data_IF_863264738065
#
_entry.id   IF_863264738065
#
_cell.length_a   1.000
_cell.length_b   1.000
_cell.length_c   1.000
_cell.angle_alpha   90.00
_cell.angle_beta   90.00
_cell.angle_gamma   90.00
#
_symmetry.space_group_name_H-M   'P 1'
#
loop_
_entity.id
_entity.type
_entity.pdbx_description
1 polymer ?
#
# COMPACT_ATOMS: atom_id res chain seq x y z
N UNK A 1 -3.51 -20.67 4.26
CA UNK A 1 -3.68 -19.67 4.04
C UNK A 1 -4.93 -18.94 4.16
N UNK A 2 -4.63 -17.66 5.15
CA UNK A 2 -5.50 -17.14 5.31
C UNK A 2 -6.17 -16.03 4.41
N UNK A 3 -7.34 -16.23 3.75
CA UNK A 3 -7.42 -15.49 2.57
C UNK A 3 -8.03 -13.57 3.52
N UNK A 4 -7.26 -12.53 2.54
CA UNK A 4 -7.66 -11.10 3.05
C UNK A 4 -9.07 -10.79 1.81
N UNK A 5 -9.99 -10.05 2.89
CA UNK A 5 -10.92 -9.43 2.64
C UNK A 5 -10.90 -9.26 0.56
N UNK A 6 -11.42 -9.11 -0.51
CA UNK A 6 -11.10 -8.73 -1.53
C UNK A 6 -10.99 -7.18 -2.14
N UNK A 7 -11.59 -6.45 -1.45
CA UNK A 7 -11.49 -4.96 -1.28
C UNK A 7 -10.36 -4.46 -1.27
N UNK A 8 -9.34 -5.77 -0.19
CA UNK A 8 -7.82 -4.73 -0.51
C UNK A 8 -7.20 -4.87 -1.91
N UNK A 9 -7.47 -6.04 -2.88
CA UNK A 9 -6.54 -6.42 -4.51
C UNK A 9 -7.24 -5.00 -5.60
N UNK A 10 -6.85 -4.04 -4.86
CA UNK A 10 -6.46 -2.56 -5.73
C UNK A 10 -5.53 -1.82 -5.91
N UNK A 11 -5.33 -0.68 -6.30
CA UNK A 11 -4.47 0.60 -6.12
C UNK A 11 -5.21 1.42 -5.27
N UNK A 12 -4.24 1.41 -4.27
CA UNK A 12 -4.30 2.47 -2.94
C UNK A 12 -3.65 3.54 -3.27
N UNK A 13 -3.73 5.09 -2.69
CA UNK A 13 -3.08 5.80 -2.77
C UNK A 13 -2.77 6.78 -1.52
N UNK A 14 -1.55 6.71 -1.04
CA UNK A 14 -1.36 7.58 0.10
C UNK A 14 -1.23 8.87 0.42
N UNK A 15 -2.69 9.10 1.39
CA UNK A 15 -2.93 10.12 1.57
C UNK A 15 -2.41 10.45 2.71
N UNK A 16 -1.11 10.98 2.86
CA UNK A 16 -0.59 11.39 3.87
C UNK A 16 -0.61 12.34 5.12
N UNK A 17 -1.87 13.30 4.50
CA UNK A 17 -2.42 14.77 5.09
C UNK A 17 -3.18 13.87 6.05
N UNK A 18 -3.97 12.69 5.88
CA UNK A 18 -5.18 12.09 6.95
C UNK A 18 -4.34 10.96 7.87
N UNK A 19 -2.61 10.95 7.49
CA UNK A 19 -2.06 10.05 8.64
C UNK A 19 -2.00 10.52 9.91
N UNK A 20 -1.82 9.83 10.80
CA UNK A 20 -2.41 10.09 12.12
C UNK A 20 -2.15 8.75 13.00
N UNK A 21 -1.44 9.17 14.19
CA UNK A 21 -0.74 8.55 15.59
C UNK A 21 0.13 6.75 14.91
N UNK A 22 0.69 7.50 13.77
CA UNK A 22 1.26 6.20 13.41
C UNK A 22 0.99 5.46 12.22
N UNK A 23 -0.60 5.35 11.60
CA UNK A 23 -1.36 4.75 11.03
C UNK A 23 -1.51 5.64 9.69
N UNK A 24 -0.64 5.05 8.93
CA UNK A 24 -1.02 4.98 7.07
C UNK A 24 -2.30 5.11 7.01
N UNK A 25 -2.93 6.03 5.94
CA UNK A 25 -4.18 5.96 5.46
C UNK A 25 -3.93 6.23 3.93
N UNK A 26 -4.67 5.47 3.46
CA UNK A 26 -4.64 5.17 1.59
C UNK A 26 -6.17 5.20 1.38
N UNK A 27 -6.47 5.48 0.23
CA UNK A 27 -8.11 5.30 -0.36
C UNK A 27 -8.16 5.31 -1.85
N UNK A 28 -8.52 4.43 -2.80
CA UNK A 28 -8.73 4.04 -3.69
C UNK A 28 -7.98 4.91 -4.95
N UNK A 29 -7.54 4.69 -6.11
CA UNK A 29 -7.15 5.35 -7.03
C UNK A 29 -8.21 5.55 -7.71
N UNK A 30 -8.90 4.81 -7.86
CA UNK A 30 -10.07 5.63 -9.04
C UNK A 30 -11.31 6.27 -8.12
N UNK A 31 -10.91 6.72 -7.06
CA UNK A 31 -11.24 8.30 -6.46
C UNK A 31 -10.95 9.41 -6.66
N UNK A 32 -11.73 10.40 -6.76
CA UNK A 32 -11.25 11.80 -6.76
C UNK A 32 -10.29 12.02 -5.45
N UNK A 33 -9.26 12.51 -5.61
CA UNK A 33 -8.46 12.97 -4.83
C UNK A 33 -7.92 14.50 -4.84
N UNK A 34 -7.81 15.14 -3.50
CA UNK A 34 -7.11 16.50 -3.43
C UNK A 34 -5.59 16.52 -4.55
N UNK A 35 -5.51 17.47 -4.92
CA UNK A 35 -3.92 17.73 -6.09
C UNK A 35 -3.15 17.70 -4.50
N UNK A 36 -1.86 16.30 -4.81
CA UNK A 36 -1.17 16.21 -4.54
C UNK A 36 0.23 16.04 -5.36
N UNK A 37 1.37 16.57 -4.83
CA UNK A 37 2.89 16.13 -5.75
C UNK A 37 3.18 15.31 -4.98
N UNK A 38 3.89 14.28 -5.84
CA UNK A 38 4.71 12.84 -5.27
C UNK A 38 4.05 12.24 -4.75
N UNK A 39 2.68 11.63 -4.47
CA UNK A 39 1.98 10.86 -4.49
C UNK A 39 2.39 9.29 -4.34
N UNK A 40 2.23 8.63 -3.82
CA UNK A 40 2.74 6.98 -3.35
C UNK A 40 1.66 6.27 -3.38
N UNK A 41 1.87 4.77 -3.71
CA UNK A 41 0.65 4.14 -3.83
C UNK A 41 0.95 3.00 -3.67
N UNK A 42 0.61 2.00 -3.38
CA UNK A 42 0.37 0.51 -3.35
C UNK A 42 -0.78 -0.45 -3.97
N UNK A 43 0.02 -0.58 -4.77
CA UNK A 43 -1.58 -1.81 -5.29
C UNK A 43 -1.18 -3.20 -5.13
N UNK A 44 -2.58 -3.82 -4.11
CA UNK A 44 -2.09 -5.42 -4.11
C UNK A 44 -3.03 -6.16 -5.27
N UNK A 45 -2.22 -6.87 -5.34
CA UNK A 45 -3.11 -8.26 -6.56
C UNK A 45 -3.52 -9.55 -5.45
N UNK A 46 -4.50 -10.39 -5.71
CA UNK A 46 -4.86 -11.68 -5.46
C UNK A 46 -3.97 -12.83 -5.85
N UNK A 47 -2.81 -12.64 -6.50
CA UNK A 47 -1.66 -13.60 -6.56
C UNK A 47 -0.57 -13.90 -5.89
N UNK A 48 -0.77 -12.70 -4.93
CA UNK A 48 0.07 -12.68 -3.97
C UNK A 48 1.34 -11.82 -4.28
N UNK A 49 0.96 -10.86 -5.27
CA UNK A 49 1.81 -9.77 -5.51
C UNK A 49 1.68 -8.55 -5.08
N UNK A 50 2.48 -7.29 -5.01
CA UNK A 50 1.79 -5.99 -4.61
C UNK A 50 2.90 -4.95 -5.70
N UNK A 51 2.43 -4.22 -6.37
CA UNK A 51 3.44 -2.77 -6.63
C UNK A 51 3.29 -1.61 -5.58
N UNK A 52 4.82 -1.33 -5.34
CA UNK A 52 4.97 0.09 -4.70
C UNK A 52 5.13 1.08 -6.16
N UNK A 53 4.40 1.84 -5.62
CA UNK A 53 4.07 3.03 -6.63
C UNK A 53 4.61 4.16 -6.14
N UNK A 54 5.93 4.59 -6.51
CA UNK A 54 6.88 6.23 -6.62
C UNK A 54 6.58 6.58 -7.20
N UNK A 55 6.53 8.26 -6.91
CA UNK A 55 7.29 9.46 -8.03
C UNK A 55 8.94 8.85 -8.25
N UNK A 56 8.61 9.09 -9.58
CA UNK A 56 9.77 8.89 -10.70
C UNK A 56 10.20 10.25 -11.37
N UNK A 57 11.28 9.94 -11.60
CA UNK A 57 12.38 11.22 -11.88
C UNK A 57 11.87 12.17 -12.77
N UNK A 58 10.85 11.41 -13.70
CA UNK A 58 9.76 12.30 -15.02
C UNK A 58 8.23 12.66 -14.44
N UNK A 59 8.13 12.54 -12.99
CA UNK A 59 6.92 12.57 -12.62
C UNK A 59 5.48 11.55 -13.02
N UNK A 60 6.46 10.33 -13.52
CA UNK A 60 5.48 9.15 -13.93
C UNK A 60 6.23 8.06 -12.87
N UNK A 61 4.95 7.73 -12.20
CA UNK A 61 4.96 6.45 -11.45
C UNK A 61 6.07 5.54 -11.82
N UNK A 62 7.07 4.85 -10.80
CA UNK A 62 7.48 3.66 -11.00
C UNK A 62 7.49 2.38 -9.93
N UNK A 63 6.71 1.67 -10.94
CA UNK A 63 6.09 0.51 -9.87
C UNK A 63 7.58 -0.51 -9.64
N UNK A 64 7.61 -0.78 -8.43
CA UNK A 64 8.76 -1.90 -7.96
C UNK A 64 7.46 -3.17 -7.56
N UNK A 65 7.76 -4.25 -8.15
CA UNK A 65 6.65 -5.44 -7.90
C UNK A 65 7.45 -6.15 -6.94
N UNK A 66 6.73 -6.12 -5.43
CA UNK A 66 7.60 -7.31 -4.49
C UNK A 66 6.30 -8.57 -4.74
N UNK A 67 6.46 -9.48 -3.48
CA UNK A 67 5.15 -10.51 -3.11
C UNK A 67 4.87 -9.75 -1.31
N UNK A 68 3.37 -10.06 -1.08
CA UNK A 68 3.10 -10.21 0.19
C UNK A 68 2.66 -11.72 0.35
N UNK A 69 2.48 -11.27 2.27
CA UNK A 69 2.24 -12.77 2.35
C UNK A 69 1.00 -12.21 4.08
N UNK A 70 0.04 -13.18 4.10
CA UNK A 70 -1.03 -12.74 5.32
C UNK A 70 -0.90 -13.42 6.04
N UNK A 71 -0.25 -13.82 7.60
CA UNK A 71 -0.34 -14.90 8.31
C UNK A 71 -1.62 -14.50 9.11
N UNK A 72 -2.36 -13.55 9.01
CA UNK A 72 -3.80 -13.65 9.70
C UNK A 72 -4.49 -12.40 8.86
N UNK A 73 -5.64 -12.01 8.44
CA UNK A 73 -6.31 -11.23 8.02
C UNK A 73 -6.48 -9.84 8.51
N UNK A 74 -5.63 -9.30 9.19
CA UNK A 74 -5.01 -8.17 9.75
C UNK A 74 -3.28 -7.69 9.33
N UNK A 75 -3.07 -9.17 9.38
CA UNK A 75 -1.63 -8.99 8.95
C UNK A 75 -0.76 -9.11 7.66
N UNK A 76 -0.08 -8.31 7.05
CA UNK A 76 0.75 -7.98 5.87
C UNK A 76 2.34 -8.09 6.62
N UNK A 77 2.53 -9.02 5.70
CA UNK A 77 4.39 -8.82 5.07
C UNK A 77 4.38 -8.64 3.82
N UNK A 78 5.00 -7.63 3.55
CA UNK A 78 5.75 -7.02 2.75
C UNK A 78 7.48 -7.34 2.05
N UNK A 79 7.26 -8.40 0.93
CA UNK A 79 8.68 -8.15 0.48
C UNK A 79 8.91 -7.27 -0.65
N UNK A 80 10.23 -6.71 -0.62
CA UNK A 80 10.50 -5.88 -1.46
C UNK A 80 11.44 -6.24 -2.80
N UNK A 81 11.31 -6.34 -3.89
CA UNK A 81 12.42 -6.42 -4.33
C UNK A 81 13.97 -5.82 -3.82
N UNK A 82 14.81 -6.77 -4.59
CA UNK A 82 16.50 -5.99 -4.16
C UNK A 82 16.83 -4.74 -5.07
N UNK A 83 16.94 -3.79 -4.48
CA UNK A 83 17.59 -2.17 -5.32
C UNK A 83 16.05 -1.56 -5.35
N UNK A 84 15.16 -2.17 -4.58
CA UNK A 84 13.55 -1.02 -4.55
C UNK A 84 13.77 0.18 -3.92
N UNK A 85 13.31 0.82 -4.47
CA UNK A 85 13.70 2.36 -4.33
C UNK A 85 12.55 2.72 -2.60
N UNK A 86 12.14 1.63 -2.50
CA UNK A 86 11.03 1.07 -0.88
C UNK A 86 12.13 0.87 0.00
N UNK A 87 13.44 0.93 -0.42
CA UNK A 87 14.85 0.33 0.91
C UNK A 87 14.95 1.45 1.97
N UNK A 88 14.10 0.30 3.19
CA UNK A 88 14.16 1.18 4.57
C UNK A 88 12.70 1.04 4.85
N UNK A 89 11.62 0.77 3.73
CA UNK A 89 10.02 0.73 4.28
C UNK A 89 9.84 -0.52 5.41
N UNK A 90 8.91 0.02 6.22
CA UNK A 90 8.30 -1.09 6.89
C UNK A 90 7.77 -2.36 6.01
N UNK A 91 8.40 -3.69 6.62
CA UNK A 91 8.24 -4.71 5.76
C UNK A 91 7.24 -5.37 6.23
N UNK A 92 6.45 -4.80 7.66
CA UNK A 92 5.10 -5.06 8.18
C UNK A 92 4.30 -4.02 8.35
N UNK A 93 2.82 -4.89 7.67
CA UNK A 93 1.63 -4.28 8.37
C UNK A 93 0.35 -4.85 9.36
N UNK A 94 -0.10 -3.85 10.22
CA UNK A 94 -1.49 -4.64 10.68
C UNK A 94 -2.58 -3.30 9.89
N UNK A 95 -3.54 -4.38 9.53
CA UNK A 95 -4.48 -3.53 8.59
C UNK A 95 -5.89 -3.17 9.77
N UNK A 96 -5.29 -2.23 10.00
CA UNK A 96 -6.37 -1.03 11.53
C UNK A 96 -7.84 -1.20 10.57
N UNK A 97 -7.91 -0.86 9.40
CA UNK A 97 -9.37 -0.78 8.36
C UNK A 97 -8.93 -0.95 7.13
N UNK A 98 -9.89 -1.98 6.81
CA UNK A 98 -10.35 -2.29 5.25
C UNK A 98 -12.08 -1.76 4.79
N UNK A 99 -11.77 -0.59 4.37
CA UNK A 99 -13.35 -0.71 3.50
C UNK A 99 -12.89 -0.32 2.12
N UNK A 100 -13.98 -0.25 1.16
CA UNK A 100 -14.49 0.23 0.03
C UNK A 100 -13.47 1.04 -0.40
N UNK A 101 -13.49 2.21 0.45
CA UNK A 101 -12.80 3.48 0.29
C UNK A 101 -11.90 3.91 1.16
N UNK A 102 -11.38 3.25 1.60
CA UNK A 102 -10.32 3.26 3.12
C UNK A 102 -9.72 2.02 3.59
N UNK A 103 -8.41 2.06 3.34
CA UNK A 103 -7.30 1.18 3.70
C UNK A 103 -6.47 1.55 5.22
N UNK A 104 -6.32 1.47 6.14
CA UNK A 104 -5.23 2.11 7.44
C UNK A 104 -4.48 0.52 7.50
N UNK A 105 -3.09 1.44 7.86
CA UNK A 105 -1.76 0.89 7.57
C UNK A 105 -1.43 0.66 9.14
N UNK A 106 -1.47 0.62 9.64
CA UNK A 106 -0.21 0.64 10.57
C UNK A 106 0.96 -0.43 10.87
N UNK A 107 2.07 -0.05 10.90
CA UNK A 107 3.57 0.01 10.59
C UNK A 107 3.92 -1.21 11.58
N UNK A 108 4.26 -2.58 11.99
CA UNK A 108 4.99 -3.60 12.87
C UNK A 108 6.10 -3.56 12.93
#
# INVERSE_FOLDING_TARGET
MTSLPPALFRRWVHVREEDAAGVRVYRPADRPLPPARGREGIEFRDDGTFADLRPGPTDAPVASVGHWTAPSRTRLNLAYPPGARSTGAPTGYEIVELTPDLLRLRPV
#
